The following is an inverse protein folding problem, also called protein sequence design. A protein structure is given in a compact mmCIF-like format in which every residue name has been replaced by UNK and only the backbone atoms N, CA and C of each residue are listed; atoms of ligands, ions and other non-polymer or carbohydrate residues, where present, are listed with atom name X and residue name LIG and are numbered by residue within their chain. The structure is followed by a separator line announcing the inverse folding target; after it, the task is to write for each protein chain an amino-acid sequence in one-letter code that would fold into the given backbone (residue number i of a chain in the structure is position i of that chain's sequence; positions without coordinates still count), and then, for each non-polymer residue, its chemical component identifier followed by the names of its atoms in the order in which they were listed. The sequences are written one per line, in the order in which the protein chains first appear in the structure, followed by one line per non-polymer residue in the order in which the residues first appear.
data_IF_903508731264
#
_entry.id   IF_903508731264
#
_cell.length_a   1.000
_cell.length_b   1.000
_cell.length_c   1.000
_cell.angle_alpha   90.00
_cell.angle_beta   90.00
_cell.angle_gamma   90.00
#
_symmetry.space_group_name_H-M   'P 1'
#
loop_
_entity.id
_entity.type
_entity.pdbx_description
1 polymer ?
#
# COMPACT_ATOMS: atom_id res chain seq x y z
N UNK A 1 17.72 18.63 -23.67
CA UNK A 1 16.76 17.92 -23.30
C UNK A 1 16.87 16.83 -21.88
N UNK A 2 16.27 17.34 -20.97
CA UNK A 2 16.90 16.60 -19.37
C UNK A 2 15.81 15.41 -19.31
N UNK A 3 15.85 13.87 -19.47
CA UNK A 3 15.14 12.77 -19.09
C UNK A 3 15.12 13.12 -17.23
N UNK A 4 13.35 13.16 -17.47
CA UNK A 4 13.52 13.27 -15.77
C UNK A 4 13.35 11.49 -15.97
N UNK A 5 14.17 11.43 -14.61
CA UNK A 5 14.42 9.80 -14.34
C UNK A 5 13.29 9.88 -13.16
N UNK A 6 12.08 8.81 -13.70
CA UNK A 6 10.83 8.57 -13.30
C UNK A 6 11.80 7.69 -11.58
N UNK A 7 11.95 8.32 -10.76
CA UNK A 7 12.53 7.67 -9.40
C UNK A 7 11.00 7.34 -9.27
N UNK A 8 11.66 5.77 -9.15
CA UNK A 8 11.21 4.93 -8.65
C UNK A 8 11.16 5.07 -7.07
N UNK A 9 9.67 5.60 -6.52
CA UNK A 9 9.25 5.84 -4.90
C UNK A 9 9.13 4.30 -4.32
N UNK A 10 10.04 3.99 -3.74
CA UNK A 10 10.08 2.64 -3.22
C UNK A 10 9.10 2.51 -2.13
N UNK A 11 7.96 1.59 -2.85
CA UNK A 11 6.87 1.30 -1.33
C UNK A 11 7.33 0.77 -0.49
N UNK A 12 6.61 1.48 0.50
CA UNK A 12 7.02 1.27 2.06
C UNK A 12 5.86 1.67 2.69
N UNK A 13 5.52 0.82 4.16
CA UNK A 13 4.83 0.67 4.68
C UNK A 13 4.22 1.96 5.50
N UNK A 14 4.88 2.74 5.71
CA UNK A 14 5.06 4.22 6.40
C UNK A 14 4.46 4.95 4.96
N UNK A 15 5.05 4.70 3.28
CA UNK A 15 4.71 5.36 2.62
C UNK A 15 2.90 5.12 2.43
N UNK A 16 2.69 3.65 2.19
CA UNK A 16 1.27 3.61 2.53
C UNK A 16 0.45 4.30 3.22
N UNK A 17 1.15 4.45 4.25
CA UNK A 17 0.01 4.72 5.80
C UNK A 17 0.17 6.29 5.21
N UNK A 18 1.25 7.21 4.94
CA UNK A 18 1.32 8.66 4.44
C UNK A 18 0.21 8.84 3.27
N UNK A 19 0.42 8.22 2.14
CA UNK A 19 -0.40 8.40 1.06
C UNK A 19 -2.02 7.61 1.01
N UNK A 20 -2.55 7.55 2.53
CA UNK A 20 -4.21 7.17 2.92
C UNK A 20 -4.18 8.73 4.21
N UNK A 21 -3.59 9.36 3.84
CA UNK A 21 -3.46 10.32 4.74
C UNK A 21 -3.50 10.30 6.41
N UNK A 22 -2.97 9.42 6.56
CA UNK A 22 -3.02 9.08 8.35
C UNK A 22 -1.37 8.99 8.83
N UNK A 23 -0.91 9.07 9.56
CA UNK A 23 -0.08 9.26 10.63
C UNK A 23 -0.15 7.58 11.36
N UNK A 24 1.21 6.99 11.62
CA UNK A 24 0.80 5.79 11.90
C UNK A 24 0.58 5.93 13.20
N UNK A 25 0.06 6.93 14.25
CA UNK A 25 -0.71 7.46 15.97
C UNK A 25 -1.92 6.74 15.29
N UNK A 26 -2.41 7.80 14.18
CA UNK A 26 -3.84 7.88 14.09
C UNK A 26 -4.26 6.49 13.56
N UNK A 27 -3.50 5.67 12.64
CA UNK A 27 -3.67 4.43 11.76
C UNK A 27 -3.54 2.99 13.33
N UNK A 28 -2.78 3.62 14.10
CA UNK A 28 -2.87 2.70 15.30
C UNK A 28 -3.91 2.78 15.58
N UNK A 29 -4.71 4.27 16.30
CA UNK A 29 -6.25 4.32 16.79
C UNK A 29 -7.45 3.94 15.99
N UNK A 30 -7.47 4.07 14.77
CA UNK A 30 -8.13 3.09 13.75
C UNK A 30 -8.21 1.70 13.78
N UNK A 31 -7.10 1.30 13.86
CA UNK A 31 -7.13 -0.12 13.90
C UNK A 31 -6.84 -0.84 14.96
N UNK A 32 -7.11 -0.37 16.32
CA UNK A 32 -6.59 -0.63 16.92
C UNK A 32 -5.16 -1.78 17.46
N UNK A 33 -4.56 -1.23 16.61
CA UNK A 33 -2.93 -2.09 16.41
C UNK A 33 -2.25 -1.32 17.19
N UNK A 34 -1.42 -1.81 18.30
CA UNK A 34 -0.50 -1.00 18.97
C UNK A 34 0.43 -0.21 17.90
N UNK A 35 0.66 1.16 18.27
CA UNK A 35 1.97 2.21 17.36
C UNK A 35 3.07 1.07 17.75
N UNK A 36 3.67 1.05 18.24
CA UNK A 36 4.78 0.07 18.28
C UNK A 36 4.83 -1.06 17.77
N UNK A 37 4.09 -1.76 17.78
CA UNK A 37 3.94 -3.07 16.51
C UNK A 37 3.54 -2.18 15.30
N UNK A 38 2.92 -1.51 14.58
CA UNK A 38 2.95 -0.82 13.42
C UNK A 38 4.67 -0.23 12.84
N UNK A 39 5.40 0.37 13.92
CA UNK A 39 6.28 0.88 13.98
C UNK A 39 7.41 0.06 13.69
N UNK A 40 7.17 -1.71 14.29
CA UNK A 40 8.17 -2.54 14.60
C UNK A 40 7.83 -3.00 12.55
N UNK A 41 6.97 -3.54 12.10
CA UNK A 41 6.76 -3.48 10.88
C UNK A 41 7.04 -2.76 9.65
N UNK A 42 6.87 -1.52 9.93
CA UNK A 42 7.88 -0.42 8.92
C UNK A 42 8.86 -0.29 9.31
N UNK A 43 9.82 -0.64 10.12
CA UNK A 43 10.90 -0.70 10.38
C UNK A 43 11.43 -2.27 10.14
N UNK A 44 10.56 -2.59 9.69
CA UNK A 44 10.97 -4.18 9.69
C UNK A 44 11.47 -5.48 10.16
N UNK A 45 11.40 -4.89 11.63
CA UNK A 45 11.97 -5.79 12.47
C UNK A 45 10.79 -7.20 12.81
N UNK A 46 9.38 -6.95 12.54
CA UNK A 46 8.82 -8.02 12.34
C UNK A 46 7.80 -8.23 10.86
N UNK A 47 7.27 -8.89 10.43
CA UNK A 47 6.46 -8.97 9.95
C UNK A 47 5.10 -9.24 10.12
N UNK A 48 3.69 -8.64 9.92
CA UNK A 48 2.32 -8.70 10.36
C UNK A 48 1.59 -10.23 9.92
N UNK A 49 1.13 -10.54 11.24
CA UNK A 49 0.49 -11.80 10.75
C UNK A 49 -0.57 -11.75 10.09
N UNK A 50 -1.21 -12.94 9.34
CA UNK A 50 -1.71 -13.12 7.93
C UNK A 50 -3.59 -12.14 8.69
N UNK A 51 -3.88 -11.99 9.37
CA UNK A 51 -4.86 -11.57 10.60
C UNK A 51 -4.56 -9.80 10.26
N UNK A 52 -3.60 -10.00 10.64
CA UNK A 52 -3.41 -8.13 10.33
C UNK A 52 -2.79 -7.56 9.24
N UNK A 53 -2.01 -8.34 8.62
CA UNK A 53 -2.14 -8.22 6.74
C UNK A 53 -3.21 -7.74 6.37
N UNK A 54 -4.07 -8.37 6.43
CA UNK A 54 -5.54 -8.31 5.91
C UNK A 54 -6.31 -7.01 6.05
N UNK A 55 -6.13 -7.03 7.92
CA UNK A 55 -6.45 -5.48 7.90
C UNK A 55 -5.83 -4.31 7.81
N UNK A 56 -4.20 -4.31 7.51
CA UNK A 56 -3.75 -3.46 6.72
C UNK A 56 -4.23 -2.92 5.10
N UNK A 57 -4.49 -4.13 4.31
CA UNK A 57 -4.83 -4.29 3.00
C UNK A 57 -6.32 -3.30 3.30
N UNK A 58 -7.46 -3.65 4.22
CA UNK A 58 -8.46 -3.55 4.41
C UNK A 58 -8.62 -1.66 4.59
N UNK A 59 -7.89 -1.61 5.41
CA UNK A 59 -8.10 0.13 5.65
C UNK A 59 -6.96 0.85 5.18
N UNK A 60 -6.07 0.33 4.16
CA UNK A 60 -5.32 1.27 3.60
C UNK A 60 -5.79 1.34 2.10
N UNK A 61 -7.19 0.11 2.01
CA UNK A 61 -7.56 0.57 0.21
C UNK A 61 -6.43 -0.37 -0.61
N UNK A 62 -5.47 -1.02 -0.99
CA UNK A 62 -4.38 -1.67 -1.39
C UNK A 62 -4.26 -3.55 -1.37
N UNK A 63 -3.61 -3.85 -2.29
CA UNK A 63 -3.95 -5.18 -2.48
C UNK A 63 -2.51 -5.93 -1.44
N UNK A 64 -2.89 -7.07 -1.35
CA UNK A 64 -1.63 -7.82 -0.19
C UNK A 64 -0.55 -8.06 -0.85
N UNK A 65 -0.34 -8.15 -1.94
CA UNK A 65 0.74 -7.80 -3.52
C UNK A 65 1.38 -6.50 -3.02
N UNK A 66 0.76 -5.44 -3.39
CA UNK A 66 1.11 -3.89 -3.03
C UNK A 66 1.92 -4.18 -1.53
N UNK A 67 1.06 -4.72 -0.51
CA UNK A 67 1.53 -4.53 0.95
C UNK A 67 2.78 -5.55 1.25
N UNK A 68 2.79 -6.73 0.43
CA UNK A 68 4.14 -7.54 -0.04
C UNK A 68 5.06 -7.05 -0.19
N UNK A 69 5.06 -6.29 -1.18
CA UNK A 69 6.45 -5.42 -1.75
C UNK A 69 7.03 -4.25 -0.63
N UNK A 70 5.63 -4.05 -0.08
CA UNK A 70 6.08 -2.73 0.74
C UNK A 70 6.70 -3.30 2.62
N UNK A 71 7.19 -4.53 2.33
CA UNK A 71 7.39 -5.64 3.26
C UNK A 71 8.94 -6.08 3.04
N UNK A 72 9.02 -5.71 1.16
CA UNK A 72 10.79 -6.32 0.56
C UNK A 72 10.50 -7.60 0.47
N UNK A 73 8.74 -8.29 0.34
CA UNK A 73 8.87 -9.70 -0.20
C UNK A 73 8.84 -9.96 -1.88
N UNK A 74 9.38 -10.68 -2.65
CA UNK A 74 9.55 -10.37 -4.06
C UNK A 74 8.02 -11.57 -4.25
N UNK A 75 7.13 -10.56 -5.23
CA UNK A 75 6.05 -10.93 -5.60
C UNK A 75 6.23 -11.32 -7.27
N UNK A 76 7.16 -11.53 -7.99
CA UNK A 76 7.53 -10.63 -8.71
C UNK A 76 6.64 -12.26 -9.72
N UNK A 77 6.66 -13.27 -9.42
CA UNK A 77 5.78 -14.44 -9.84
C UNK A 77 4.58 -14.63 -9.37
N UNK A 78 3.92 -13.94 -8.53
CA UNK A 78 2.79 -14.07 -7.60
C UNK A 78 1.27 -13.59 -8.75
N UNK A 79 0.60 -14.26 -9.13
CA UNK A 79 -0.71 -13.74 -10.01
C UNK A 79 -1.79 -12.73 -9.45
N UNK A 80 -2.10 -11.74 -10.18
CA UNK A 80 -3.54 -10.79 -9.66
C UNK A 80 -4.28 -11.31 -9.30
N UNK A 81 -5.60 -11.30 -8.32
CA UNK A 81 -6.77 -11.98 -8.15
C UNK A 81 -7.64 -11.29 -9.10
N UNK A 82 -7.40 -10.38 -9.45
CA UNK A 82 -8.06 -9.70 -10.82
C UNK A 82 -7.30 -9.33 -12.15
N UNK A 83 -7.54 -9.62 -13.59
CA UNK A 83 -6.66 -8.83 -14.04
C UNK A 83 -7.22 -7.60 -14.20
N UNK A 84 -6.00 -6.88 -14.38
CA UNK A 84 -6.07 -5.51 -14.16
C UNK A 84 -7.04 -4.60 -15.22
N UNK A 85 -8.48 -4.19 -15.01
CA UNK A 85 -9.06 -4.03 -15.73
C UNK A 85 -8.35 -2.24 -15.94
N UNK A 86 -7.95 -1.78 -17.27
CA UNK A 86 -7.80 -0.72 -17.47
C UNK A 86 -8.75 0.74 -16.70
N UNK A 87 -7.84 1.45 -16.32
CA UNK A 87 -8.60 2.73 -15.39
C UNK A 87 -10.04 3.00 -16.35
N UNK A 88 -11.14 3.00 -16.12
CA UNK A 88 -12.32 3.62 -16.92
C UNK A 88 -12.06 4.53 -17.55
N UNK A 89 -11.79 5.17 -19.01
CA UNK A 89 -11.51 6.36 -19.35
C UNK A 89 -12.57 6.95 -19.21
N UNK A 90 -12.21 7.97 -18.30
CA UNK A 90 -13.36 9.12 -17.75
C UNK A 90 -14.09 9.41 -18.80
N UNK A 91 -15.19 9.30 -18.51
CA UNK A 91 -16.61 9.78 -19.22
C UNK A 91 -16.56 10.89 -19.51
N UNK A 92 -16.39 11.43 -21.05
CA UNK A 92 -15.93 12.62 -21.70
C UNK A 92 -16.91 13.13 -22.07
N UNK A 93 -17.52 13.96 -20.92
CA UNK A 93 -19.11 14.55 -20.97
C UNK A 93 -19.34 15.09 -22.75
N UNK A 94 -19.72 14.83 -23.13
CA UNK A 94 -20.52 15.56 -24.62
C UNK A 94 -20.59 16.80 -24.44
N UNK A 95 -20.00 17.68 -25.82
CA UNK A 95 -20.05 18.86 -25.80
C UNK A 95 -20.78 18.62 -26.97
N UNK A 96 -21.68 19.11 -27.09
CA UNK A 96 -22.93 20.00 -27.67
C UNK A 96 -21.92 20.17 -29.05
#
# INVERSE_FOLDING_TARGET
MNLHTIESKEITLKGLIADANMTQREFSKLTGIPEVTINSWVSQKRMPKLDSAVLLCCHLKISLKTLAKSLDIDVSNLPDDLPISEPSKELTISKV
#
